data_IF_483145653047
#
_entry.id   IF_483145653047
#
_cell.length_a   1.000
_cell.length_b   1.000
_cell.length_c   1.000
_cell.angle_alpha   90.00
_cell.angle_beta   90.00
_cell.angle_gamma   90.00
#
_symmetry.space_group_name_H-M   'P 1'
#
loop_
_entity.id
_entity.type
_entity.pdbx_description
1 polymer ?
#
# COMPACT_ATOMS: atom_id res chain seq x y z
N UNK A 1 2.04 -19.46 -35.04
CA UNK A 1 2.25 -19.11 -34.05
C UNK A 1 2.21 -17.28 -34.31
N UNK A 2 1.30 -16.65 -34.26
CA UNK A 2 1.35 -15.29 -34.17
C UNK A 2 1.92 -14.27 -33.91
N UNK A 3 2.13 -13.02 -34.05
CA UNK A 3 3.12 -11.90 -33.66
C UNK A 3 2.56 -11.35 -32.06
N UNK A 4 1.38 -11.70 -31.84
CA UNK A 4 0.65 -11.59 -30.63
C UNK A 4 1.33 -12.63 -29.63
N UNK A 5 1.25 -13.49 -29.90
CA UNK A 5 1.44 -14.66 -29.21
C UNK A 5 2.84 -14.51 -28.74
N UNK A 6 3.29 -14.32 -29.82
CA UNK A 6 5.04 -14.34 -29.59
C UNK A 6 5.76 -12.94 -28.39
N UNK A 7 4.44 -12.21 -29.04
CA UNK A 7 4.93 -11.02 -27.73
C UNK A 7 4.09 -10.89 -26.18
N UNK A 8 3.22 -12.28 -26.04
CA UNK A 8 2.71 -12.54 -25.03
C UNK A 8 3.53 -13.55 -24.10
N UNK A 9 4.15 -14.61 -25.13
CA UNK A 9 4.61 -15.29 -23.83
C UNK A 9 6.59 -14.72 -23.71
N UNK A 10 6.63 -13.55 -24.89
CA UNK A 10 8.47 -13.16 -24.29
C UNK A 10 7.89 -12.23 -23.25
N UNK A 11 6.81 -11.43 -22.73
CA UNK A 11 6.18 -10.77 -21.98
C UNK A 11 5.97 -11.95 -20.66
N UNK A 12 5.35 -13.07 -20.11
CA UNK A 12 5.45 -13.99 -19.42
C UNK A 12 6.50 -14.44 -19.16
N UNK A 13 7.50 -14.65 -19.90
CA UNK A 13 9.23 -14.85 -19.75
C UNK A 13 10.43 -14.16 -18.81
N UNK A 14 9.89 -12.75 -19.31
CA UNK A 14 10.33 -11.93 -18.81
C UNK A 14 10.06 -11.42 -16.95
N UNK A 15 8.99 -11.58 -17.34
CA UNK A 15 7.78 -11.09 -15.80
C UNK A 15 8.15 -12.45 -14.75
N UNK A 16 8.60 -14.22 -15.15
CA UNK A 16 8.95 -14.78 -14.57
C UNK A 16 10.25 -14.95 -14.20
N UNK A 17 11.07 -14.07 -14.83
CA UNK A 17 12.59 -14.29 -14.91
C UNK A 17 12.90 -13.27 -13.78
N UNK A 18 12.19 -11.93 -13.83
CA UNK A 18 12.14 -10.94 -12.58
C UNK A 18 11.93 -11.07 -11.71
N UNK A 19 10.52 -12.49 -11.56
CA UNK A 19 9.95 -12.92 -10.22
C UNK A 19 11.50 -13.96 -9.27
N UNK A 20 12.32 -15.02 -10.40
CA UNK A 20 13.48 -15.36 -10.11
C UNK A 20 14.51 -14.99 -9.29
N UNK A 21 14.70 -13.40 -10.07
CA UNK A 21 16.05 -12.80 -9.54
C UNK A 21 15.53 -12.20 -8.22
N UNK A 22 14.44 -11.70 -8.29
CA UNK A 22 13.68 -10.73 -7.24
C UNK A 22 13.48 -11.57 -5.84
N UNK A 23 13.88 -12.71 -5.55
CA UNK A 23 13.34 -13.98 -4.49
C UNK A 23 11.93 -13.81 -4.33
N UNK A 24 11.16 -13.66 -5.55
CA UNK A 24 9.57 -14.25 -5.49
C UNK A 24 9.37 -14.95 -5.36
N UNK A 25 9.39 -16.23 -4.54
CA UNK A 25 9.71 -17.71 -4.49
C UNK A 25 8.52 -17.99 -2.93
N UNK A 26 8.06 -16.97 -2.34
CA UNK A 26 6.85 -17.66 -1.23
C UNK A 26 5.73 -17.55 -1.81
N UNK A 27 6.01 -19.72 -2.31
CA UNK A 27 4.85 -20.42 -2.31
C UNK A 27 3.51 -20.13 -1.29
N UNK A 28 3.26 -19.02 -1.01
CA UNK A 28 2.21 -18.36 0.14
C UNK A 28 1.19 -18.42 -0.32
N UNK A 29 -0.35 -18.59 0.52
CA UNK A 29 -1.45 -17.85 0.27
C UNK A 29 -0.91 -16.33 0.53
N UNK A 30 -2.18 -15.68 -0.16
CA UNK A 30 -2.83 -14.09 0.23
C UNK A 30 -3.02 -14.31 1.92
N UNK A 31 -2.23 -13.17 2.31
CA UNK A 31 -2.94 -12.62 3.82
C UNK A 31 -3.76 -11.72 4.28
N UNK A 32 -4.52 -11.42 4.79
CA UNK A 32 -5.88 -10.79 5.47
C UNK A 32 -5.34 -9.53 6.41
N UNK A 33 -5.68 -8.28 6.69
CA UNK A 33 -5.56 -7.75 7.12
C UNK A 33 -6.47 -6.66 7.57
N UNK A 34 -6.09 -5.43 8.29
CA UNK A 34 -7.10 -4.68 8.68
C UNK A 34 -6.76 -3.56 9.02
N UNK A 35 -7.12 -2.15 8.50
CA UNK A 35 -6.70 -1.01 9.18
C UNK A 35 -7.68 -0.58 10.54
N UNK A 36 -6.80 -0.63 11.26
CA UNK A 36 -7.19 -0.39 12.81
C UNK A 36 -6.63 0.17 13.99
N UNK A 37 -6.99 0.43 14.70
CA UNK A 37 -6.11 0.56 16.13
C UNK A 37 -5.69 -0.83 16.89
N UNK A 38 -4.68 -0.40 17.84
CA UNK A 38 -4.42 -1.70 18.33
C UNK A 38 -5.61 -2.54 19.54
N UNK A 39 -6.67 -1.80 20.19
CA UNK A 39 -7.94 -2.64 21.08
C UNK A 39 -8.39 -3.27 20.07
N UNK A 40 -8.03 -3.61 18.69
CA UNK A 40 -9.45 -4.24 17.94
C UNK A 40 -8.37 -5.47 17.22
N UNK A 41 -7.42 -5.40 17.64
CA UNK A 41 -6.39 -6.74 17.28
C UNK A 41 -6.78 -8.20 17.91
N UNK A 42 -7.31 -8.32 19.29
CA UNK A 42 -7.43 -9.55 19.76
C UNK A 42 -8.66 -9.71 18.78
N UNK A 43 -9.60 -8.84 18.96
CA UNK A 43 -11.14 -9.76 17.79
C UNK A 43 -11.07 -10.05 16.76
N UNK A 44 -9.99 -9.25 15.45
CA UNK A 44 -9.37 -9.90 14.35
C UNK A 44 -8.41 -10.77 14.75
N UNK A 45 -7.79 -11.76 15.54
CA UNK A 45 -7.12 -12.73 15.72
C UNK A 45 -8.48 -13.98 15.69
N UNK A 46 -9.34 -13.69 16.95
CA UNK A 46 -10.93 -14.51 16.76
C UNK A 46 -11.30 -14.71 15.97
N UNK A 47 -11.47 -13.80 14.65
CA UNK A 47 -12.33 -13.85 13.73
C UNK A 47 -11.74 -14.36 12.74
N UNK A 48 -10.13 -14.59 12.81
CA UNK A 48 -9.09 -15.22 11.54
C UNK A 48 -8.42 -14.56 11.08
N UNK A 49 -8.03 -13.26 11.12
CA UNK A 49 -7.04 -12.66 9.78
C UNK A 49 -5.74 -12.66 10.28
N UNK A 50 -5.21 -12.58 9.52
CA UNK A 50 -3.33 -12.77 10.06
C UNK A 50 -2.64 -11.84 10.09
N UNK A 51 -3.06 -10.40 9.88
CA UNK A 51 -1.94 -9.45 10.38
C UNK A 51 -3.39 -8.11 10.71
N UNK A 52 -2.67 -6.91 10.83
CA UNK A 52 -3.44 -5.47 10.93
C UNK A 52 -2.17 -4.81 10.80
N UNK A 53 -3.17 -3.32 10.18
CA UNK A 53 -2.21 -2.46 9.71
C UNK A 53 -2.72 -1.12 10.52
N UNK A 54 -1.97 0.03 10.39
CA UNK A 54 -2.05 0.92 11.24
C UNK A 54 -1.62 2.26 10.64
N UNK A 55 -1.95 3.45 11.31
CA UNK A 55 -1.21 4.75 11.29
C UNK A 55 0.24 5.11 11.17
N UNK A 56 1.48 5.27 10.36
CA UNK A 56 2.63 5.89 10.94
C UNK A 56 2.57 6.30 11.86
N UNK A 57 1.80 7.62 11.50
CA UNK A 57 1.47 8.95 12.97
C UNK A 57 1.49 8.33 14.44
N UNK A 58 0.50 6.96 14.16
CA UNK A 58 0.26 6.83 15.72
C UNK A 58 1.33 5.85 16.14
N UNK A 59 1.82 4.64 15.15
CA UNK A 59 2.08 3.74 15.68
C UNK A 59 3.88 4.08 15.87
N UNK A 60 4.76 4.74 15.13
CA UNK A 60 6.10 5.24 14.63
C UNK A 60 6.33 6.92 15.50
N UNK A 61 5.18 7.90 15.22
CA UNK A 61 5.65 8.65 15.67
C UNK A 61 7.07 9.23 15.93
N UNK A 62 7.65 10.05 14.74
CA UNK A 62 9.14 10.14 14.86
C UNK A 62 9.29 11.76 15.45
N UNK A 63 8.24 12.66 16.01
CA UNK A 63 8.84 13.73 17.27
C UNK A 63 8.76 12.96 18.41
N UNK A 64 8.34 11.54 18.85
CA UNK A 64 8.88 11.33 20.27
C UNK A 64 10.04 10.31 20.67
N UNK A 65 10.34 10.99 21.34
CA UNK A 65 11.75 10.10 21.86
C UNK A 65 11.81 9.23 21.89
N UNK A 66 13.19 8.43 22.50
CA UNK A 66 13.13 6.48 22.52
C UNK A 66 12.59 6.32 23.53
N UNK A 67 12.23 6.71 25.33
CA UNK A 67 11.74 6.12 26.10
C UNK A 67 10.14 5.99 24.93
N UNK A 68 9.87 6.64 24.63
CA UNK A 68 8.03 6.52 24.19
C UNK A 68 8.15 5.61 23.18
N UNK A 69 9.60 5.27 22.00
CA UNK A 69 8.96 4.71 21.15
C UNK A 69 9.45 2.86 22.19
N UNK A 70 9.98 2.74 23.35
CA UNK A 70 10.52 1.62 23.74
C UNK A 70 8.67 0.87 24.30
N UNK A 71 8.24 1.85 24.73
CA UNK A 71 6.73 1.39 25.29
C UNK A 71 5.73 1.15 24.18
N UNK A 72 6.22 1.81 22.76
CA UNK A 72 4.98 1.73 21.88
C UNK A 72 4.95 0.27 21.29
N UNK A 73 6.63 -0.06 21.00
CA UNK A 73 7.29 -1.24 20.55
C UNK A 73 6.78 -2.63 21.31
N UNK A 74 7.08 -2.40 22.59
CA UNK A 74 6.64 -3.24 23.55
C UNK A 74 4.68 -3.51 23.65
N UNK A 75 4.25 -2.59 23.56
CA UNK A 75 3.16 -2.37 22.67
C UNK A 75 2.04 -3.29 21.60
N UNK A 76 3.05 -2.93 20.71
CA UNK A 76 2.88 -3.66 19.48
C UNK A 76 3.29 -5.01 19.13
N UNK A 77 4.58 -5.68 20.33
CA UNK A 77 4.97 -6.89 20.20
C UNK A 77 3.91 -7.46 21.15
N UNK A 78 2.94 -7.22 22.13
CA UNK A 78 2.50 -7.57 23.07
C UNK A 78 0.77 -8.24 22.28
N UNK A 79 0.97 -7.88 20.80
CA UNK A 79 -0.63 -8.31 20.40
C UNK A 79 -0.50 -9.64 19.75
N UNK A 80 -1.83 -9.97 19.71
CA UNK A 80 -1.89 -11.63 19.07
C UNK A 80 -1.53 -11.48 17.57
N UNK A 81 -2.19 -10.24 16.83
CA UNK A 81 -1.34 -10.42 15.28
C UNK A 81 0.40 -9.93 14.79
N UNK A 82 0.79 -9.84 13.99
CA UNK A 82 2.13 -8.72 13.60
C UNK A 82 1.09 -7.76 13.01
N UNK A 83 1.69 -6.33 13.05
CA UNK A 83 1.58 -5.27 12.39
C UNK A 83 2.92 -5.79 11.06
N UNK A 84 1.81 -5.75 10.07
CA UNK A 84 2.47 -6.29 9.28
C UNK A 84 2.69 -4.59 7.84
N UNK A 85 1.17 -4.03 7.87
CA UNK A 85 1.76 -3.27 7.16
C UNK A 85 1.13 -1.40 7.92
N UNK A 86 1.45 -0.58 7.32
CA UNK A 86 1.22 0.94 7.73
C UNK A 86 1.16 1.67 6.96
N UNK A 87 -0.39 2.94 7.29
CA UNK A 87 -0.74 3.66 6.57
C UNK A 87 -0.75 5.14 6.53
N UNK A 88 -1.05 6.06 6.03
CA UNK A 88 -0.65 7.53 6.27
C UNK A 88 1.01 8.10 6.60
N UNK A 89 1.86 7.88 6.05
CA UNK A 89 2.93 8.28 6.08
C UNK A 89 3.65 9.24 6.47
N UNK A 90 3.62 10.21 5.15
CA UNK A 90 4.24 11.37 4.64
C UNK A 90 3.30 12.29 5.40
N UNK A 91 3.08 13.06 6.94
CA UNK A 91 2.27 13.84 6.89
C UNK A 91 1.48 15.30 5.79
N UNK A 92 0.51 15.77 5.60
CA UNK A 92 0.50 16.39 4.58
C UNK A 92 1.15 18.26 5.31
N UNK A 93 1.47 18.26 6.26
CA UNK A 93 2.42 19.52 6.98
C UNK A 93 4.48 19.75 5.50
N UNK A 94 4.25 18.64 5.31
CA UNK A 94 5.39 18.32 4.50
C UNK A 94 4.85 18.63 2.89
N UNK A 95 5.88 19.49 2.33
CA UNK A 95 5.98 19.62 0.69
C UNK A 95 6.54 19.18 -0.03
N UNK A 96 6.29 17.85 -0.31
CA UNK A 96 7.06 17.08 -1.29
C UNK A 96 7.16 17.11 -3.15
N UNK A 97 6.12 18.41 -3.11
CA UNK A 97 5.89 19.14 -4.59
C UNK A 97 5.66 20.36 -4.50
N UNK A 98 5.90 20.95 -5.79
CA UNK A 98 5.34 22.14 -5.94
C UNK A 98 6.60 23.35 -5.89
N UNK A 99 6.34 24.40 -6.03
CA UNK A 99 7.09 25.48 -5.70
C UNK A 99 8.46 25.50 -4.29
N UNK A 100 7.40 25.42 -3.55
CA UNK A 100 8.06 25.09 -2.20
C UNK A 100 8.47 23.90 -1.73
N UNK A 101 9.04 23.20 -3.01
CA UNK A 101 9.01 21.44 -2.31
C UNK A 101 10.57 21.71 -0.91
N UNK A 102 10.12 20.94 -0.23
CA UNK A 102 11.21 20.76 0.68
C UNK A 102 11.45 19.01 1.11
N UNK A 103 12.35 18.50 0.83
CA UNK A 103 12.26 16.80 1.09
C UNK A 103 13.37 16.92 2.46
N UNK A 104 14.03 17.75 2.56
CA UNK A 104 14.76 17.24 3.85
C UNK A 104 14.08 17.07 5.03
N UNK A 105 12.86 18.07 5.32
CA UNK A 105 12.30 17.47 7.35
C UNK A 105 11.64 16.05 6.87
N UNK A 106 11.36 16.30 5.73
CA UNK A 106 10.20 14.69 5.01
C UNK A 106 10.98 13.69 5.07
N UNK A 107 12.17 13.67 4.56
CA UNK A 107 13.27 12.66 4.70
C UNK A 107 13.57 12.32 5.93
N UNK A 108 13.91 13.45 6.74
CA UNK A 108 14.19 12.65 8.49
C UNK A 108 13.34 12.27 8.94
N UNK A 109 11.72 12.52 8.48
CA UNK A 109 10.65 11.97 9.23
C UNK A 109 10.26 10.61 8.94
N UNK A 110 10.87 10.28 7.67
CA UNK A 110 10.46 9.26 7.10
C UNK A 110 11.68 8.11 7.41
N UNK A 111 12.67 8.23 7.60
CA UNK A 111 13.98 7.56 7.68
C UNK A 111 13.62 7.25 9.18
N UNK A 112 13.12 7.62 10.33
CA UNK A 112 12.87 7.86 11.61
C UNK A 112 11.84 6.78 11.63
N UNK A 113 11.09 7.20 10.90
CA UNK A 113 9.68 6.33 11.23
C UNK A 113 10.11 4.64 10.58
N UNK A 114 10.56 4.36 9.56
CA UNK A 114 10.90 2.90 8.45
C UNK A 114 11.88 2.76 9.52
N UNK A 115 13.03 3.13 10.41
CA UNK A 115 13.93 2.38 11.36
C UNK A 115 13.07 1.90 12.37
N UNK A 116 12.31 2.30 12.95
CA UNK A 116 11.52 1.75 14.21
C UNK A 116 10.36 0.87 13.08
N UNK A 117 9.50 0.86 12.24
CA UNK A 117 8.67 -0.23 11.75
C UNK A 117 10.00 -1.18 11.18
N UNK A 118 10.85 -1.27 10.68
CA UNK A 118 11.69 -2.02 10.79
C UNK A 118 11.84 -3.13 11.92
N UNK A 119 12.07 -2.61 13.23
CA UNK A 119 12.82 -3.23 14.57
C UNK A 119 11.34 -4.28 14.60
N UNK A 120 10.11 -3.56 14.58
CA UNK A 120 9.24 -4.61 14.97
C UNK A 120 8.84 -5.53 13.52
N UNK A 121 9.53 -5.49 12.78
CA UNK A 121 9.05 -6.29 12.05
C UNK A 121 7.99 -6.42 10.40
N UNK A 122 7.78 -4.51 10.23
CA UNK A 122 6.83 -4.35 9.46
C UNK A 122 7.54 -4.62 7.75
N UNK A 123 6.09 -4.89 7.60
CA UNK A 123 6.88 -5.46 5.76
C UNK A 123 6.35 -3.94 4.87
N UNK A 124 5.25 -3.42 4.64
CA UNK A 124 5.43 -2.25 4.28
C UNK A 124 4.43 -1.01 4.57
N UNK A 125 5.24 0.29 4.41
CA UNK A 125 4.60 1.05 4.72
C UNK A 125 4.15 1.86 3.29
N UNK A 126 2.82 2.20 3.49
CA UNK A 126 2.06 2.86 1.99
C UNK A 126 2.15 4.30 2.08
N UNK A 127 2.47 4.64 0.80
CA UNK A 127 2.91 5.79 0.40
C UNK A 127 1.87 6.59 -0.32
N UNK A 128 0.33 6.56 -0.01
CA UNK A 128 -0.57 7.29 -0.89
C UNK A 128 -0.23 8.70 -0.64
N UNK A 129 -0.40 9.26 0.78
CA UNK A 129 0.30 10.93 1.53
C UNK A 129 -0.38 12.07 0.66
N UNK A 130 -1.76 11.47 -0.19
CA UNK A 130 -2.56 12.80 -1.08
C UNK A 130 -2.07 14.77 -0.53
N UNK A 131 -1.81 14.63 1.08
CA UNK A 131 -1.66 15.97 1.78
C UNK A 131 -0.30 16.53 1.82
N UNK A 132 0.88 15.32 0.83
CA UNK A 132 1.91 15.89 0.91
C UNK A 132 2.62 16.06 -0.62
N UNK A 133 1.85 15.15 -1.83
CA UNK A 133 2.71 14.88 -2.96
C UNK A 133 1.59 15.59 -3.49
N UNK A 134 0.23 16.26 -3.20
CA UNK A 134 -0.55 17.15 -4.02
C UNK A 134 0.41 18.28 -4.64
N UNK A 135 -0.04 18.50 -6.16
CA UNK A 135 0.39 19.62 -6.47
C UNK A 135 -0.58 20.74 -6.08
N UNK A 136 0.07 21.92 -6.16
CA UNK A 136 -0.96 23.38 -5.89
C UNK A 136 -1.43 24.14 -6.86
N UNK A 137 -3.12 23.90 -6.93
CA UNK A 137 -3.84 24.00 -7.78
C UNK A 137 -3.47 24.94 -8.61
N UNK A 138 -3.09 26.00 -8.49
CA UNK A 138 -2.57 26.95 -8.60
C UNK A 138 -1.28 27.10 -9.60
N UNK A 139 -0.74 25.99 -9.50
CA UNK A 139 0.79 26.10 -9.80
C UNK A 139 -0.04 24.99 -10.98
N UNK A 140 -0.79 24.17 -10.67
CA UNK A 140 -1.06 22.70 -12.24
C UNK A 140 -1.53 24.21 -13.15
N UNK A 141 -2.68 25.34 -12.81
CA UNK A 141 -3.25 25.93 -13.53
C UNK A 141 -2.57 27.14 -14.40
N UNK A 142 -1.23 27.74 -13.71
CA UNK A 142 -0.20 28.28 -14.69
C UNK A 142 0.85 27.62 -15.32
N UNK A 143 1.38 26.95 -15.04
CA UNK A 143 2.50 25.74 -15.77
C UNK A 143 2.06 24.77 -15.86
N UNK A 144 1.86 24.40 -17.58
CA UNK A 144 1.04 23.51 -18.45
C UNK A 144 2.46 22.07 -17.99
N UNK A 145 3.52 22.58 -17.33
CA UNK A 145 4.63 21.29 -17.21
C UNK A 145 4.65 20.97 -16.05
N UNK A 146 3.67 21.78 -15.01
CA UNK A 146 3.34 21.53 -13.35
C UNK A 146 3.39 20.11 -13.06
N UNK A 147 2.79 18.94 -13.85
CA UNK A 147 2.63 17.43 -13.32
C UNK A 147 3.57 16.89 -13.67
N UNK A 148 4.47 17.15 -14.80
CA UNK A 148 5.14 16.39 -15.16
C UNK A 148 6.82 17.04 -14.15
N UNK A 149 6.86 18.27 -13.49
CA UNK A 149 7.76 18.58 -12.32
C UNK A 149 7.80 17.95 -11.13
N UNK A 150 6.60 18.10 -11.05
CA UNK A 150 6.06 17.73 -9.74
C UNK A 150 5.82 16.08 -9.19
N UNK A 151 5.34 15.43 -10.54
CA UNK A 151 5.96 13.72 -10.74
C UNK A 151 7.55 13.66 -10.27
N UNK A 152 8.44 14.28 -11.36
CA UNK A 152 9.90 14.52 -10.71
C UNK A 152 10.09 14.67 -9.39
N UNK A 153 9.61 15.68 -8.46
CA UNK A 153 9.79 16.14 -7.52
C UNK A 153 9.83 14.57 -6.96
N UNK A 154 8.56 14.32 -6.71
CA UNK A 154 8.19 13.23 -5.87
C UNK A 154 9.35 11.48 -6.17
N UNK A 155 9.69 11.61 -7.56
CA UNK A 155 10.40 10.72 -7.66
C UNK A 155 11.63 10.83 -6.98
N UNK A 156 12.29 11.69 -7.11
CA UNK A 156 13.51 12.31 -6.31
C UNK A 156 13.76 12.46 -4.71
N UNK A 157 12.37 12.52 -4.40
CA UNK A 157 12.12 12.03 -2.71
C UNK A 157 12.17 10.49 -2.36
N UNK A 158 11.83 9.64 -3.60
CA UNK A 158 11.95 8.24 -3.09
C UNK A 158 13.01 7.89 -3.45
N UNK A 159 13.62 8.31 -4.48
CA UNK A 159 15.16 8.55 -4.93
C UNK A 159 16.28 8.54 -3.56
N UNK A 160 15.98 9.88 -3.25
CA UNK A 160 16.48 10.22 -2.19
C UNK A 160 16.19 9.29 -0.76
N UNK A 161 15.36 8.79 -0.26
CA UNK A 161 14.34 8.19 0.60
C UNK A 161 14.86 6.47 0.31
N UNK A 162 15.18 6.10 -0.56
CA UNK A 162 15.69 4.26 -1.07
C UNK A 162 17.41 4.49 -0.35
N UNK A 163 17.82 5.53 -0.53
CA UNK A 163 19.16 5.67 -0.53
C UNK A 163 19.98 5.57 1.25
N UNK A 164 18.73 6.55 1.74
CA UNK A 164 18.72 6.78 3.54
C UNK A 164 18.40 5.74 4.18
N UNK A 165 17.61 4.43 3.37
CA UNK A 165 17.62 3.44 4.42
C UNK A 165 17.60 1.78 3.64
N UNK A 166 18.91 2.04 2.65
CA UNK A 166 19.40 1.05 2.09
C UNK A 166 19.44 -0.33 3.05
N UNK A 167 19.64 0.06 3.90
CA UNK A 167 20.61 -0.83 4.81
C UNK A 167 19.44 -1.58 5.91
N UNK A 168 18.33 -0.96 5.83
CA UNK A 168 17.20 -1.90 6.09
C UNK A 168 16.87 -3.06 6.07
N UNK A 169 16.43 -3.96 6.65
CA UNK A 169 15.97 -5.68 6.34
C UNK A 169 14.74 -5.55 6.00
N UNK A 170 14.03 -5.72 6.50
CA UNK A 170 12.46 -6.15 6.47
C UNK A 170 11.69 -4.83 5.44
N UNK A 171 11.41 -3.48 5.66
CA UNK A 171 10.34 -2.53 5.42
C UNK A 171 10.76 -2.31 4.00
N UNK A 172 9.49 -1.82 3.44
CA UNK A 172 9.66 -1.66 2.00
C UNK A 172 8.57 -0.57 2.05
N UNK A 173 8.58 1.01 1.05
CA UNK A 173 7.55 1.47 1.46
C UNK A 173 7.07 1.07 -0.30
N UNK A 174 5.24 1.44 -0.49
CA UNK A 174 4.93 0.91 -1.18
C UNK A 174 4.16 2.12 -1.44
N UNK A 175 4.37 2.61 -2.82
CA UNK A 175 3.93 3.54 -3.76
C UNK A 175 2.21 3.52 -3.87
N UNK A 176 1.28 3.87 -3.22
CA UNK A 176 0.01 4.04 -3.82
C UNK A 176 -0.93 4.97 -4.74
N UNK A 177 -0.91 4.54 -5.89
CA UNK A 177 -1.80 5.77 -6.94
C UNK A 177 -3.08 5.75 -5.98
N UNK A 178 -3.48 6.61 -6.11
CA UNK A 178 -5.14 7.60 -5.30
C UNK A 178 -5.83 7.93 -6.70
N UNK A 179 -7.09 7.77 -6.33
CA UNK A 179 -7.90 8.26 -7.65
C UNK A 179 -7.82 9.77 -7.55
N UNK A 180 -8.31 10.09 -9.16
CA UNK A 180 -8.16 11.63 -9.61
C UNK A 180 -9.01 13.05 -8.40
N UNK A 181 -9.81 12.00 -7.94
CA UNK A 181 -10.31 12.84 -6.65
C UNK A 181 -9.95 13.27 -5.48
N UNK A 182 -9.12 12.51 -4.97
CA UNK A 182 -7.79 12.18 -3.90
C UNK A 182 -6.03 12.75 -4.10
N UNK A 183 -5.84 12.62 -5.72
CA UNK A 183 -4.67 12.97 -6.00
C UNK A 183 -4.80 13.84 -7.25
N UNK A 184 -3.42 14.81 -7.31
CA UNK A 184 -3.47 15.19 -8.91
C UNK A 184 -2.31 14.32 -9.56
N UNK A 185 -1.37 13.81 -9.04
CA UNK A 185 -0.29 12.64 -9.63
C UNK A 185 -0.55 11.43 -9.14
N UNK A 186 0.07 10.49 -9.95
CA UNK A 186 0.26 9.25 -9.38
C UNK A 186 -1.09 8.51 -9.17
N UNK A 187 -1.79 8.68 -10.26
CA UNK A 187 -3.37 7.98 -10.27
C UNK A 187 -3.68 6.71 -10.62
N UNK A 188 -3.02 6.00 -11.31
CA UNK A 188 -2.91 4.60 -11.79
C UNK A 188 -1.72 4.09 -11.40
N UNK A 189 -1.70 2.26 -11.42
CA UNK A 189 -0.48 1.63 -11.11
C UNK A 189 0.51 1.82 -12.16
N UNK A 190 -0.28 1.65 -13.30
CA UNK A 190 1.30 2.43 -14.67
C UNK A 190 1.83 3.43 -14.24
N UNK A 191 1.76 4.29 -13.27
CA UNK A 191 2.30 5.88 -13.24
C UNK A 191 3.07 5.32 -12.00
N UNK A 192 2.54 4.47 -10.83
CA UNK A 192 3.48 4.43 -9.14
C UNK A 192 4.46 3.16 -10.20
N UNK A 193 4.16 2.40 -11.39
CA UNK A 193 5.35 1.46 -11.62
C UNK A 193 6.23 2.40 -12.47
N UNK A 194 6.22 3.16 -12.82
CA UNK A 194 7.36 4.03 -13.60
C UNK A 194 7.95 4.64 -12.53
N UNK A 195 7.55 4.98 -11.82
CA UNK A 195 8.06 5.61 -10.40
C UNK A 195 9.04 4.71 -9.51
N UNK A 196 8.85 3.51 -9.61
CA UNK A 196 9.37 2.35 -8.94
C UNK A 196 10.75 1.67 -9.90
N UNK A 197 10.05 1.68 -11.45
CA UNK A 197 11.31 1.42 -11.96
C UNK A 197 12.56 2.32 -11.78
N UNK A 198 11.93 3.39 -11.96
CA UNK A 198 13.18 4.70 -12.26
C UNK A 198 13.79 4.72 -10.95
N UNK A 199 13.07 4.53 -9.77
CA UNK A 199 13.71 4.34 -8.43
C UNK A 199 14.58 3.37 -8.35
N UNK A 200 14.41 2.17 -8.92
CA UNK A 200 15.03 1.10 -9.19
C UNK A 200 16.18 0.60 -7.89
N UNK A 201 15.31 0.78 -6.57
CA UNK A 201 15.41 -0.21 -5.16
C UNK A 201 14.55 -0.88 -4.40
N UNK A 202 15.13 -2.02 -3.81
CA UNK A 202 14.37 -3.01 -3.12
C UNK A 202 13.58 -2.46 -2.25
N UNK A 203 13.63 -0.96 -1.82
CA UNK A 203 13.13 -0.51 -0.91
C UNK A 203 11.98 0.17 -0.83
N UNK A 204 11.37 1.09 -2.31
CA UNK A 204 10.45 1.43 -3.14
C UNK A 204 9.98 0.24 -3.75
N UNK A 205 8.58 -0.22 -3.39
CA UNK A 205 7.56 -0.96 -3.95
C UNK A 205 6.35 -0.31 -4.47
N UNK A 206 5.26 -1.52 -4.87
CA UNK A 206 4.21 -0.48 -5.54
C UNK A 206 3.18 -1.52 -4.79
N UNK A 207 2.03 -0.42 -4.94
CA UNK A 207 0.84 -1.08 -3.94
C UNK A 207 -0.70 -0.87 -4.71
N UNK A 208 -1.50 -1.53 -5.02
CA UNK A 208 -2.54 -1.73 -5.73
C UNK A 208 -4.17 -1.85 -4.94
N UNK A 209 -4.34 -0.18 -4.47
CA UNK A 209 -5.93 -0.04 -3.77
C UNK A 209 -6.92 -0.42 -5.10
N UNK A 210 -7.66 -1.94 -4.65
CA UNK A 210 -9.02 -2.03 -6.08
C UNK A 210 -9.74 -0.83 -5.76
N UNK A 211 -10.02 -0.44 -4.18
CA UNK A 211 -11.44 1.15 -4.40
C UNK A 211 -10.93 2.21 -5.21
N UNK A 212 -9.00 2.41 -5.60
CA UNK A 212 -8.84 3.50 -6.28
C UNK A 212 -8.99 3.08 -7.28
N UNK A 213 -8.32 1.76 -8.00
CA UNK A 213 -8.34 1.23 -9.03
C UNK A 213 -9.78 1.59 -9.89
N UNK A 214 -10.73 0.97 -9.38
CA UNK A 214 -12.43 0.68 -9.98
C UNK A 214 -12.68 2.36 -10.06
N UNK A 215 -12.73 3.15 -9.48
CA UNK A 215 -12.85 4.22 -8.94
C UNK A 215 -12.56 5.30 -10.26
N UNK A 216 -11.34 4.93 -10.39
CA UNK A 216 -10.30 5.69 -11.14
C UNK A 216 -10.60 4.86 -12.92
N UNK A 217 -11.03 3.99 -12.86
CA UNK A 217 -11.60 3.23 -13.99
C UNK A 217 -10.46 2.50 -14.51
N UNK A 218 -9.71 2.06 -13.65
CA UNK A 218 -8.23 1.11 -13.92
C UNK A 218 -8.28 -0.49 -13.73
N UNK A 219 -8.31 -1.20 -14.98
CA UNK A 219 -8.42 -2.75 -15.17
C UNK A 219 -7.48 -3.08 -14.34
N UNK A 220 -7.61 -4.51 -14.42
CA UNK A 220 -6.95 -5.87 -13.35
C UNK A 220 -6.05 -5.94 -14.14
N UNK A 221 -5.68 -5.66 -15.25
CA UNK A 221 -4.48 -5.78 -16.01
C UNK A 221 -3.39 -5.07 -15.87
N UNK A 222 -3.68 -4.01 -15.15
CA UNK A 222 -2.79 -3.35 -14.46
C UNK A 222 -1.82 -4.01 -13.24
N UNK A 223 -2.96 -4.85 -12.33
CA UNK A 223 -2.12 -5.58 -11.00
C UNK A 223 -0.83 -6.68 -12.21
N UNK A 224 -1.27 -7.36 -13.37
CA UNK A 224 -0.56 -8.19 -14.21
C UNK A 224 0.64 -7.21 -14.93
N UNK A 225 0.76 -6.33 -14.99
CA UNK A 225 2.01 -5.28 -15.18
C UNK A 225 2.80 -4.82 -14.56
N UNK A 226 2.25 -4.40 -13.75
CA UNK A 226 2.82 -4.51 -12.01
C UNK A 226 4.04 -5.69 -11.60
N UNK A 227 3.31 -7.12 -11.71
CA UNK A 227 4.00 -8.29 -11.62
C UNK A 227 4.35 -8.08 -10.17
N UNK A 228 6.06 -8.58 -9.72
CA UNK A 228 6.57 -8.65 -8.32
C UNK A 228 6.68 -7.84 -8.22
N UNK A 229 6.79 -6.14 -8.84
CA UNK A 229 6.56 -5.24 -7.87
C UNK A 229 5.90 -5.04 -6.76
N UNK A 230 4.40 -5.62 -7.49
CA UNK A 230 3.26 -5.09 -5.87
C UNK A 230 3.45 -5.80 -4.80
N UNK A 231 3.66 -5.30 -3.57
CA UNK A 231 3.94 -5.91 -2.66
C UNK A 231 2.79 -5.95 -1.06
N UNK A 232 1.81 -4.99 -1.83
CA UNK A 232 0.49 -4.60 -0.81
C UNK A 232 -0.74 -4.39 -2.03
N UNK A 233 -1.98 -4.74 -0.58
CA UNK A 233 -3.38 -4.17 -1.98
C UNK A 233 -4.25 -3.73 -0.54
N UNK A 234 -4.75 -2.81 -0.88
CA UNK A 234 -5.80 -2.27 -0.31
C UNK A 234 -7.27 -2.49 -0.81
N UNK A 235 -8.39 -2.78 -0.06
CA UNK A 235 -9.47 -3.33 -0.92
C UNK A 235 -10.62 -2.36 0.18
N UNK A 236 -11.41 -1.79 -0.53
CA UNK A 236 -12.74 -1.72 -0.27
C UNK A 236 -14.05 -1.31 -0.91
N UNK A 237 -15.25 -1.43 -1.04
CA UNK A 237 -16.72 -1.72 -2.28
C UNK A 237 -16.50 -0.26 -2.72
N UNK A 238 -16.90 -0.48 -3.93
CA UNK A 238 -17.41 0.50 -5.05
C UNK A 238 -18.23 1.63 -4.68
N UNK A 239 -17.71 2.51 -4.86
CA UNK A 239 -18.71 3.97 -4.57
C UNK A 239 -19.14 4.25 -2.79
N UNK A 240 -19.00 3.54 -1.95
CA UNK A 240 -19.39 3.48 -0.86
C UNK A 240 -18.09 3.19 -0.17
N UNK A 241 -17.18 2.76 -0.04
CA UNK A 241 -16.00 2.67 0.57
C UNK A 241 -16.18 1.72 1.89
N UNK A 242 -17.09 0.85 1.56
CA UNK A 242 -17.29 0.18 2.49
C UNK A 242 -16.49 -1.48 2.60
N UNK A 243 -16.71 -2.17 3.31
CA UNK A 243 -16.00 -3.57 3.66
C UNK A 243 -16.61 -4.71 3.06
N UNK A 244 -15.41 -5.29 1.87
CA UNK A 244 -15.93 -6.02 1.18
C UNK A 244 -16.49 -7.23 1.47
N UNK A 245 -17.85 -7.43 0.19
CA UNK A 245 -19.24 -8.05 0.51
C UNK A 245 -20.32 -7.54 1.49
N UNK A 246 -20.25 -6.21 1.20
CA UNK A 246 -21.67 -5.54 2.09
C UNK A 246 -22.59 -5.70 0.99
N UNK A 247 -21.80 -4.49 -0.30
CA UNK A 247 -22.69 -4.55 -1.17
C UNK A 247 -22.86 -5.23 -2.93
N UNK A 248 -21.71 -6.05 -2.33
CA UNK A 248 -21.63 -6.98 -3.79
C UNK A 248 -20.52 -6.86 -4.57
N UNK A 249 -19.85 -6.03 -5.18
CA UNK A 249 -18.96 -5.59 -6.01
C UNK A 249 -18.56 -6.98 -6.02
N UNK A 250 -18.27 -7.55 -7.51
CA UNK A 250 -17.19 -8.24 -7.83
C UNK A 250 -15.54 -8.24 -8.24
N UNK A 251 -15.21 -8.63 -6.66
CA UNK A 251 -13.68 -8.44 -7.06
C UNK A 251 -12.50 -9.71 -7.96
N UNK A 252 -13.64 -10.74 -8.17
CA UNK A 252 -12.79 -11.68 -9.10
C UNK A 252 -11.98 -11.27 -10.13
N UNK A 253 -11.92 -10.36 -11.07
CA UNK A 253 -11.42 -10.04 -12.07
C UNK A 253 -9.62 -9.57 -11.68
N UNK A 254 -9.51 -8.60 -9.98
CA UNK A 254 -8.67 -8.13 -9.47
C UNK A 254 -7.92 -9.44 -8.55
N UNK A 255 -8.62 -10.22 -8.44
CA UNK A 255 -8.16 -11.66 -7.43
C UNK A 255 -7.14 -12.36 -8.32
N UNK A 256 -8.25 -12.70 -9.65
CA UNK A 256 -7.79 -13.77 -11.01
C UNK A 256 -6.27 -12.93 -11.52
N UNK A 257 -6.12 -11.58 -11.37
CA UNK A 257 -4.70 -10.94 -11.68
C UNK A 257 -3.66 -11.17 -10.58
N UNK A 258 -4.34 -11.21 -9.18
CA UNK A 258 -3.31 -11.34 -7.87
C UNK A 258 -2.69 -12.55 -8.23
N UNK A 259 -4.05 -13.76 -8.06
CA UNK A 259 -3.33 -15.29 -8.54
C UNK A 259 -2.49 -15.49 -9.70
N UNK A 260 -2.83 -14.75 -10.67
CA UNK A 260 -2.07 -14.97 -12.24
C UNK A 260 -0.35 -14.21 -11.62
N UNK A 261 -0.29 -13.36 -11.32
CA UNK A 261 1.51 -13.31 -10.71
C UNK A 261 2.15 -14.06 -9.43
N UNK A 262 1.34 -15.13 -9.03
CA UNK A 262 1.73 -15.40 -7.79
C UNK A 262 1.70 -14.36 -6.50
N UNK A 263 0.75 -13.66 -6.16
CA UNK A 263 0.95 -13.13 -5.11
C UNK A 263 0.82 -13.43 -3.92
N UNK A 264 1.35 -13.70 -2.93
CA UNK A 264 1.01 -13.95 -1.32
C UNK A 264 1.48 -12.96 -0.57
N UNK A 265 1.37 -12.00 -0.72
CA UNK A 265 1.30 -10.67 0.42
C UNK A 265 0.27 -10.01 1.27
N UNK A 266 0.22 -9.32 1.43
CA UNK A 266 -1.35 -8.86 2.76
C UNK A 266 -1.97 -8.14 2.12
N UNK A 267 -3.57 -8.01 1.75
CA UNK A 267 -4.28 -7.70 1.23
C UNK A 267 -5.16 -7.22 2.85
N UNK A 268 -4.94 -5.60 3.16
CA UNK A 268 -5.75 -5.12 4.02
C UNK A 268 -7.02 -4.66 3.46
N UNK A 269 -8.17 -4.39 4.61
CA UNK A 269 -9.07 -4.00 4.87
C UNK A 269 -9.15 -2.32 4.71
N UNK A 270 -9.15 -1.72 4.25
CA UNK A 270 -9.26 -0.27 4.24
C UNK A 270 -10.30 0.20 4.07
N UNK A 271 -11.12 0.52 4.78
CA UNK A 271 -12.60 0.61 4.14
C UNK A 271 -13.41 0.87 5.56
N UNK A 272 -14.74 1.71 5.28
CA UNK A 272 -15.29 1.93 6.38
C UNK A 272 -16.77 0.91 7.05
N UNK A 273 -16.44 0.52 8.38
CA UNK A 273 -17.38 -0.80 9.17
C UNK A 273 -18.23 0.47 9.84
N UNK A 274 -19.12 -0.76 10.20
CA UNK A 274 -20.65 0.11 11.49
C UNK A 274 -19.71 0.54 12.44
N UNK A 275 -20.79 1.20 12.74
CA UNK A 275 -20.30 1.87 14.69
C UNK A 275 -20.05 1.09 15.15
N UNK A 276 -18.67 0.92 15.99
CA UNK A 276 -18.13 0.28 16.75
C UNK A 276 -18.67 0.13 18.33
N UNK A 277 -19.65 1.05 18.73
CA UNK A 277 -20.89 1.10 19.45
C UNK A 277 -21.59 0.01 19.23
N UNK A 278 -21.82 -0.59 18.25
CA UNK A 278 -22.73 -1.57 17.95
C UNK A 278 -21.46 -3.12 17.88
N UNK A 279 -21.06 -3.56 19.02
CA UNK A 279 -20.28 -4.53 18.96
C UNK A 279 -20.15 -5.56 17.91
N UNK A 280 -21.61 -5.93 17.35
CA UNK A 280 -21.94 -7.10 17.05
C UNK A 280 -22.05 -7.29 15.67
N UNK A 281 -22.60 -6.18 14.90
CA UNK A 281 -22.65 -5.66 13.78
C UNK A 281 -21.25 -5.49 13.41
N UNK A 282 -20.41 -4.89 14.00
CA UNK A 282 -19.02 -5.00 13.84
C UNK A 282 -18.10 -5.79 14.02
N UNK A 283 -18.03 -6.77 14.80
CA UNK A 283 -17.42 -8.19 14.36
C UNK A 283 -18.41 -8.72 13.16
N UNK A 284 -19.63 -9.16 13.21
CA UNK A 284 -20.31 -9.44 11.96
C UNK A 284 -19.52 -9.22 10.64
N UNK A 285 -19.43 -7.87 10.63
CA UNK A 285 -18.99 -7.25 9.43
C UNK A 285 -17.75 -7.39 9.01
N UNK A 286 -16.95 -7.76 9.78
CA UNK A 286 -15.48 -7.81 9.55
C UNK A 286 -15.26 -9.54 9.35
N UNK A 287 -16.33 -10.69 10.12
CA UNK A 287 -16.12 -11.96 9.54
C UNK A 287 -17.12 -12.05 8.38
N UNK A 288 -17.94 -11.51 8.02
CA UNK A 288 -18.30 -11.22 6.09
C UNK A 288 -17.29 -11.34 5.66
N UNK A 289 -16.51 -10.13 5.75
CA UNK A 289 -15.28 -9.33 4.79
C UNK A 289 -14.32 -10.51 4.76
N UNK A 290 -14.11 -11.35 5.76
CA UNK A 290 -13.01 -12.22 5.54
C UNK A 290 -13.20 -13.42 4.65
N UNK A 291 -14.73 -13.89 5.26
CA UNK A 291 -15.29 -14.95 4.27
C UNK A 291 -15.23 -14.33 2.92
N UNK A 292 -15.46 -13.51 2.39
CA UNK A 292 -16.03 -12.79 0.77
C UNK A 292 -14.19 -12.63 0.45
N UNK A 293 -13.09 -11.80 1.34
CA UNK A 293 -12.01 -12.56 0.79
C UNK A 293 -11.26 -13.51 0.09
N UNK A 294 -11.42 -14.63 0.97
CA UNK A 294 -11.28 -16.25 1.49
C UNK A 294 -11.71 -16.56 -0.30
N UNK A 295 -12.82 -16.39 -0.29
CA UNK A 295 -13.34 -16.76 -1.38
C UNK A 295 -13.00 -16.14 -2.81
N UNK A 296 -13.03 -15.10 -2.93
CA UNK A 296 -11.94 -14.46 -4.22
C UNK A 296 -10.52 -14.90 -4.52
N UNK A 297 -9.96 -14.88 -3.12
CA UNK A 297 -9.00 -15.56 -3.56
C UNK A 297 -8.58 -17.26 -3.54
N UNK A 298 -9.78 -18.45 -3.70
CA UNK A 298 -9.76 -19.56 -3.44
C UNK A 298 -9.24 -20.14 -2.13
N UNK A 299 -9.44 -19.65 -1.38
CA UNK A 299 -9.28 -19.70 0.10
C UNK A 299 -10.09 -20.10 1.48
N UNK A 300 -11.22 -20.26 0.77
CA UNK A 300 -12.16 -20.86 1.81
C UNK A 300 -12.43 -22.41 1.92
#
# INVERSE_FOLDING_TARGET
MNRREFIGLAAASLAAECCKAAGCADKGRMLFGVCCGPSQVPQLKEIGYDFWEWGVGSAFDPSKDDAWWRKRKDEISSLPLPLRSCNGFIPGKYRLTGPKADHAPALDYAEKALRRADEVGVKTIVFGSGGARNLPKDWVKSDPAAVEKGTRQFTDFCVALAKRVSDLKTVQVVIEPLRPKESNIVNFVWQGKRIVDEVNSPRIRLLADLFHMIEGGESAESIVKAGCLLKHVHIAEKGTRQYPGKDGFDFSPYFDSLKKIGYAGGVSCECGWPKPNDKDAFRAARAKALVALRKFAGQA
#
